data_IF_668398726428
#
_entry.id   IF_668398726428
#
_cell.length_a   1.000
_cell.length_b   1.000
_cell.length_c   1.000
_cell.angle_alpha   90.00
_cell.angle_beta   90.00
_cell.angle_gamma   90.00
#
_symmetry.space_group_name_H-M   'P 1'
#
loop_
_entity.id
_entity.type
_entity.pdbx_description
1 polymer ?
#
# COMPACT_ATOMS: atom_id res chain seq x y z
N UNK A 1 44.96 -24.99 10.38
CA UNK A 1 43.39 -25.11 10.53
C UNK A 1 42.61 -24.37 9.88
N UNK A 2 42.15 -25.15 8.23
CA UNK A 2 41.25 -23.94 7.74
C UNK A 2 39.92 -24.17 8.16
N UNK A 3 39.85 -22.99 8.62
CA UNK A 3 38.23 -22.54 9.23
C UNK A 3 37.24 -22.41 7.94
N UNK A 4 36.12 -23.13 7.99
CA UNK A 4 35.14 -23.16 6.93
C UNK A 4 34.49 -22.14 7.07
N UNK A 5 34.11 -21.81 5.99
CA UNK A 5 33.14 -20.21 5.39
C UNK A 5 31.75 -20.37 6.86
N UNK A 6 31.19 -21.83 6.70
CA UNK A 6 30.28 -22.01 8.14
C UNK A 6 30.61 -21.55 9.59
N UNK A 7 32.25 -22.16 9.81
CA UNK A 7 32.46 -21.68 10.90
C UNK A 7 32.88 -19.99 11.61
N UNK A 8 33.56 -19.40 10.14
CA UNK A 8 33.13 -17.70 10.45
C UNK A 8 32.56 -17.72 10.75
N UNK A 9 31.09 -17.38 10.00
CA UNK A 9 29.84 -17.39 9.99
C UNK A 9 29.06 -17.18 11.52
N UNK A 10 29.32 -18.26 11.76
CA UNK A 10 29.07 -19.07 13.33
C UNK A 10 29.77 -17.79 14.46
N UNK A 11 31.00 -17.28 14.29
CA UNK A 11 31.86 -17.07 14.98
C UNK A 11 31.06 -15.23 14.67
N UNK A 12 31.50 -14.61 13.63
CA UNK A 12 30.67 -13.27 13.74
C UNK A 12 28.94 -13.49 14.56
N UNK A 13 28.09 -14.12 14.26
CA UNK A 13 27.28 -14.13 14.86
C UNK A 13 27.20 -14.18 16.40
N UNK A 14 28.27 -15.08 17.29
CA UNK A 14 28.12 -15.31 18.21
C UNK A 14 29.03 -13.86 18.92
N UNK A 15 29.86 -13.44 18.02
CA UNK A 15 31.06 -13.03 18.89
C UNK A 15 29.82 -11.11 18.87
N UNK A 16 29.06 -11.19 17.50
CA UNK A 16 28.28 -9.67 17.62
C UNK A 16 27.34 -9.68 18.82
N UNK A 17 26.17 -11.23 18.95
CA UNK A 17 25.30 -11.17 19.88
C UNK A 17 25.97 -11.30 21.64
N UNK A 18 27.15 -11.16 21.60
CA UNK A 18 27.89 -11.48 22.95
C UNK A 18 27.88 -9.75 23.19
N UNK A 19 28.33 -9.29 22.12
CA UNK A 19 29.16 -7.87 22.26
C UNK A 19 27.58 -7.37 22.77
N UNK A 20 26.75 -7.68 21.76
CA UNK A 20 25.12 -6.64 22.26
C UNK A 20 24.62 -7.26 23.82
N UNK A 21 24.85 -8.02 23.77
CA UNK A 21 24.30 -8.91 25.24
C UNK A 21 25.52 -8.39 26.59
N UNK A 22 26.57 -8.35 26.41
CA UNK A 22 27.29 -7.42 27.33
C UNK A 22 27.35 -6.02 27.47
N UNK A 23 26.22 -5.53 26.98
CA UNK A 23 26.59 -3.83 26.67
C UNK A 23 28.07 -3.10 26.20
N UNK A 24 28.81 -3.71 24.95
CA UNK A 24 30.06 -3.51 24.69
C UNK A 24 30.14 -2.62 23.44
N UNK A 25 28.17 -2.96 22.46
CA UNK A 25 27.89 -2.39 21.78
C UNK A 25 26.61 -1.95 22.39
N UNK A 26 26.36 -0.60 22.55
CA UNK A 26 25.29 -0.24 23.19
C UNK A 26 23.60 -0.18 21.76
N UNK A 27 22.94 -0.36 22.66
CA UNK A 27 21.36 0.24 21.82
C UNK A 27 21.16 1.31 21.32
N UNK A 28 21.15 1.65 20.37
CA UNK A 28 21.46 2.99 18.92
C UNK A 28 22.83 2.91 18.31
N UNK A 29 23.80 2.40 19.05
CA UNK A 29 24.92 2.25 17.87
C UNK A 29 24.76 1.48 16.61
N UNK A 30 25.49 2.41 15.91
CA UNK A 30 25.34 1.34 14.31
C UNK A 30 26.68 0.59 14.06
N UNK A 31 26.87 -0.69 13.91
CA UNK A 31 27.38 -1.95 13.27
C UNK A 31 28.05 -1.13 12.60
N UNK A 32 29.60 -1.73 11.64
CA UNK A 32 30.27 -1.75 11.09
C UNK A 32 29.43 -2.19 9.64
N UNK A 33 30.26 -1.44 8.44
CA UNK A 33 29.15 -1.68 7.47
C UNK A 33 29.48 -3.26 6.82
N UNK A 34 28.09 -3.90 6.30
CA UNK A 34 28.47 -5.18 5.61
C UNK A 34 30.17 -5.70 5.01
N UNK A 35 30.45 -4.25 4.17
CA UNK A 35 31.94 -4.56 3.72
C UNK A 35 33.07 -4.85 4.29
N UNK A 36 32.92 -3.60 5.82
CA UNK A 36 34.10 -3.91 6.68
C UNK A 36 33.89 -5.23 7.60
N UNK A 37 32.49 -5.95 8.09
CA UNK A 37 32.50 -7.04 8.38
C UNK A 37 32.90 -8.16 8.12
N UNK A 38 32.69 -8.02 5.98
CA UNK A 38 33.39 -9.00 5.20
C UNK A 38 34.87 -9.49 5.06
N UNK A 39 35.39 -7.95 5.20
CA UNK A 39 36.71 -8.40 5.34
C UNK A 39 37.55 -8.26 7.06
N UNK A 40 36.82 -8.27 7.96
CA UNK A 40 37.05 -8.36 9.36
C UNK A 40 36.92 -10.01 9.81
N UNK A 41 35.83 -10.51 8.98
CA UNK A 41 35.63 -11.85 9.32
C UNK A 41 36.15 -12.81 8.43
N UNK A 42 36.29 -12.47 7.44
CA UNK A 42 37.44 -13.36 6.07
C UNK A 42 35.87 -13.92 5.37
N UNK A 43 34.70 -13.34 5.53
CA UNK A 43 33.29 -13.79 4.71
C UNK A 43 33.03 -13.00 3.37
N UNK A 44 32.16 -13.22 2.36
CA UNK A 44 31.60 -12.62 1.18
C UNK A 44 30.57 -12.08 2.17
N UNK A 45 30.03 -11.14 1.20
CA UNK A 45 29.06 -9.91 1.49
C UNK A 45 27.63 -10.97 2.17
N UNK A 46 27.45 -11.60 0.90
CA UNK A 46 26.13 -12.85 1.23
C UNK A 46 26.28 -13.24 2.36
N UNK A 47 27.09 -13.41 2.92
CA UNK A 47 27.46 -14.39 4.11
C UNK A 47 27.52 -13.64 5.66
N UNK A 48 27.77 -13.03 4.90
CA UNK A 48 27.27 -11.15 6.49
C UNK A 48 26.39 -11.26 6.44
N UNK A 49 25.30 -10.88 5.51
CA UNK A 49 23.99 -10.72 5.40
C UNK A 49 22.77 -11.79 6.03
N UNK A 50 23.22 -13.14 5.52
CA UNK A 50 23.17 -14.22 6.15
C UNK A 50 22.94 -14.03 7.89
N UNK A 51 24.32 -13.64 8.14
CA UNK A 51 24.43 -13.39 9.51
C UNK A 51 24.09 -12.42 10.36
N UNK A 52 24.08 -11.06 9.59
CA UNK A 52 22.95 -10.02 10.43
C UNK A 52 21.62 -10.96 10.67
N UNK A 53 21.35 -11.11 9.23
CA UNK A 53 19.68 -11.73 9.08
C UNK A 53 19.29 -12.60 10.55
N UNK A 54 19.87 -12.95 10.92
CA UNK A 54 20.18 -14.27 12.35
C UNK A 54 20.02 -13.18 13.44
N UNK A 55 20.76 -12.29 13.83
CA UNK A 55 20.45 -11.39 14.70
C UNK A 55 19.62 -10.04 14.84
N UNK A 56 18.83 -9.68 13.51
CA UNK A 56 17.81 -9.35 13.05
C UNK A 56 16.50 -10.41 14.10
N UNK A 57 16.56 -11.66 13.34
CA UNK A 57 15.43 -12.51 13.68
C UNK A 57 15.16 -12.63 15.08
N UNK A 58 17.00 -12.49 16.36
CA UNK A 58 16.73 -12.07 17.74
C UNK A 58 16.51 -11.21 17.93
N UNK A 59 16.45 -9.91 17.01
CA UNK A 59 15.64 -8.63 17.95
C UNK A 59 17.04 -8.33 18.31
N UNK A 60 18.02 -7.94 17.94
CA UNK A 60 19.11 -7.71 18.47
C UNK A 60 19.74 -6.19 17.78
N UNK A 61 19.39 -6.29 16.72
CA UNK A 61 19.65 -5.28 15.58
C UNK A 61 18.40 -5.09 14.29
N UNK A 62 18.62 -3.98 13.93
CA UNK A 62 17.94 -3.46 13.01
C UNK A 62 18.34 -2.96 11.58
N UNK A 63 18.05 -3.14 10.40
CA UNK A 63 18.33 -3.27 9.36
C UNK A 63 17.83 -1.59 8.81
N UNK A 64 18.06 -0.39 8.53
CA UNK A 64 17.53 0.67 8.13
C UNK A 64 18.35 1.05 6.82
N UNK A 65 17.59 0.64 5.95
CA UNK A 65 17.79 0.94 4.52
C UNK A 65 18.30 2.51 4.21
N UNK A 66 19.80 2.42 3.45
CA UNK A 66 20.24 3.19 2.88
C UNK A 66 21.24 3.69 4.55
N UNK A 67 21.43 3.81 5.35
CA UNK A 67 21.55 4.07 6.92
C UNK A 67 23.02 3.09 7.32
N UNK A 68 22.01 1.80 7.70
CA UNK A 68 23.43 0.78 8.11
C UNK A 68 22.58 -0.14 9.05
N UNK A 69 23.17 -0.54 9.83
CA UNK A 69 22.29 -1.79 10.89
C UNK A 69 23.19 -1.07 12.14
N UNK A 70 21.40 -1.41 12.79
CA UNK A 70 21.77 -0.55 14.05
C UNK A 70 21.28 -1.32 14.81
N UNK A 71 22.25 -1.44 16.41
CA UNK A 71 21.51 -2.45 17.68
C UNK A 71 20.45 -1.47 18.23
N UNK A 72 19.36 -2.87 18.27
CA UNK A 72 18.49 -3.01 19.17
C UNK A 72 18.98 -2.61 20.90
N UNK A 73 19.74 -3.64 21.30
CA UNK A 73 19.60 -3.95 22.66
C UNK A 73 19.25 -5.30 23.14
N UNK A 74 19.26 -5.33 24.26
CA UNK A 74 17.85 -6.59 24.71
C UNK A 74 17.37 -5.82 25.22
N UNK A 75 15.79 -7.05 25.45
CA UNK A 75 14.77 -6.22 26.02
C UNK A 75 15.24 -6.13 27.52
N UNK A 76 14.67 -5.05 28.45
CA UNK A 76 14.80 -5.22 29.66
C UNK A 76 14.07 -5.90 30.39
N UNK A 77 14.91 -6.38 31.32
CA UNK A 77 13.97 -7.16 32.22
C UNK A 77 12.45 -6.63 32.67
N UNK A 78 11.60 -7.47 31.97
CA UNK A 78 10.21 -6.78 32.11
C UNK A 78 9.30 -6.54 30.79
N UNK A 79 10.35 -6.12 29.98
CA UNK A 79 9.86 -5.78 28.66
C UNK A 79 9.24 -6.12 27.99
N UNK A 80 7.69 -6.61 27.55
CA UNK A 80 7.05 -7.09 26.63
C UNK A 80 7.60 -6.71 25.11
N UNK A 81 7.97 -7.86 24.28
CA UNK A 81 8.20 -7.47 22.78
C UNK A 81 7.39 -8.52 22.05
N UNK A 82 6.73 -7.64 20.92
CA UNK A 82 5.74 -7.92 20.34
C UNK A 82 7.02 -7.77 19.18
N UNK A 83 6.20 -8.57 17.85
CA UNK A 83 6.35 -8.17 16.09
C UNK A 83 4.83 -8.05 15.65
N UNK A 84 5.88 -6.60 14.67
CA UNK A 84 4.58 -5.98 14.20
C UNK A 84 4.57 -6.27 12.37
N UNK A 85 4.26 -6.40 11.63
CA UNK A 85 4.41 -6.71 10.47
C UNK A 85 3.64 -5.37 9.46
N UNK A 86 4.39 -4.85 8.65
CA UNK A 86 4.10 -3.28 8.08
C UNK A 86 4.13 -3.62 6.60
N UNK A 87 3.33 -2.58 5.31
CA UNK A 87 3.98 -2.83 4.12
C UNK A 87 5.14 -1.83 3.99
N UNK A 88 6.23 -2.32 3.42
CA UNK A 88 6.83 -1.42 2.99
C UNK A 88 7.11 -0.16 2.24
N UNK A 89 5.52 0.16 1.71
CA UNK A 89 5.29 1.77 1.42
C UNK A 89 5.17 2.60 2.52
N UNK A 90 4.62 2.00 3.48
CA UNK A 90 4.03 2.85 4.28
C UNK A 90 5.10 3.48 5.09
N UNK A 91 6.68 3.15 5.19
CA UNK A 91 7.57 3.96 5.74
C UNK A 91 7.54 5.29 4.91
N UNK A 92 7.04 5.87 3.26
CA UNK A 92 6.95 6.99 2.79
C UNK A 92 5.47 7.56 3.43
N UNK A 93 4.49 6.94 3.59
CA UNK A 93 3.22 7.10 3.30
C UNK A 93 2.49 7.39 4.60
N UNK A 94 3.10 6.95 5.97
CA UNK A 94 2.58 6.96 7.20
C UNK A 94 3.96 7.41 8.25
N UNK A 95 4.93 7.31 8.08
CA UNK A 95 5.82 7.79 8.60
C UNK A 95 6.33 6.66 10.18
N UNK A 96 5.76 5.37 9.70
CA UNK A 96 5.76 4.52 10.63
C UNK A 96 6.78 4.28 11.81
N UNK A 97 8.41 4.38 11.41
CA UNK A 97 9.09 4.62 11.95
C UNK A 97 9.21 5.66 12.68
N UNK A 98 8.88 6.75 12.46
CA UNK A 98 8.59 8.15 13.16
C UNK A 98 7.25 8.11 14.12
N UNK A 99 6.38 7.20 14.20
CA UNK A 99 5.02 6.94 15.13
C UNK A 99 5.76 5.55 15.96
N UNK A 100 6.36 5.12 15.52
CA UNK A 100 6.92 3.65 16.65
C UNK A 100 7.86 4.71 17.45
N UNK A 101 9.23 5.26 17.11
CA UNK A 101 9.76 5.89 18.23
C UNK A 101 8.88 6.34 19.51
N UNK A 102 7.99 7.21 19.10
CA UNK A 102 6.84 8.37 20.11
C UNK A 102 6.12 6.77 20.61
N UNK A 103 5.81 5.42 20.01
CA UNK A 103 5.10 4.83 20.91
C UNK A 103 6.12 4.34 21.94
N UNK A 104 7.67 4.04 21.58
CA UNK A 104 8.20 3.48 22.59
C UNK A 104 8.64 4.54 23.77
N UNK A 105 8.52 5.68 23.40
CA UNK A 105 8.52 7.07 24.36
C UNK A 105 7.50 6.59 25.50
N UNK A 106 6.35 6.59 24.80
CA UNK A 106 4.89 6.77 26.19
C UNK A 106 4.72 4.75 26.26
N UNK A 107 5.31 3.75 25.68
CA UNK A 107 5.17 2.55 26.15
C UNK A 107 6.47 1.82 26.35
N UNK A 108 7.26 2.48 27.04
CA UNK A 108 8.98 1.75 27.05
C UNK A 108 8.70 0.46 28.00
N UNK A 109 7.91 -0.20 28.45
CA UNK A 109 7.61 -1.49 28.57
C UNK A 109 7.19 -2.54 27.71
N UNK A 110 6.85 -1.70 26.58
CA UNK A 110 6.54 -2.43 25.32
C UNK A 110 7.82 -2.43 24.19
N UNK A 111 8.35 -3.29 23.41
CA UNK A 111 9.13 -3.18 22.44
C UNK A 111 9.02 -3.85 20.70
N UNK A 112 8.47 -3.12 20.08
CA UNK A 112 8.06 -3.22 18.67
C UNK A 112 8.92 -3.90 17.66
N UNK A 113 9.46 -4.89 17.14
CA UNK A 113 10.10 -5.23 16.14
C UNK A 113 9.15 -5.25 15.04
N UNK A 114 9.44 -4.02 14.57
CA UNK A 114 8.74 -4.00 13.03
C UNK A 114 9.37 -4.42 11.81
N UNK A 115 8.99 -5.01 11.28
CA UNK A 115 8.99 -6.02 10.02
C UNK A 115 8.42 -5.77 8.85
N UNK A 116 9.07 -5.28 8.13
CA UNK A 116 8.62 -4.77 6.44
C UNK A 116 8.16 -5.86 5.62
N UNK A 117 7.21 -6.46 5.22
CA UNK A 117 6.72 -7.24 4.50
C UNK A 117 5.97 -7.02 2.85
N UNK A 118 6.37 -7.99 2.12
CA UNK A 118 5.50 -7.42 1.09
C UNK A 118 4.23 -7.56 0.63
N UNK A 119 3.79 -7.07 0.16
CA UNK A 119 2.20 -6.46 -1.13
C UNK A 119 1.91 -7.53 -1.36
N UNK A 120 2.84 -8.43 -1.98
CA UNK A 120 2.69 -8.82 -3.46
C UNK A 120 1.42 -9.74 -3.05
N UNK A 121 1.42 -10.32 -2.59
CA UNK A 121 0.48 -11.94 -2.00
C UNK A 121 -0.33 -11.97 -0.67
N UNK A 122 -1.30 -11.53 -0.87
CA UNK A 122 -2.13 -11.91 0.18
C UNK A 122 -2.38 -13.45 0.85
N UNK A 123 -1.89 -14.14 0.37
CA UNK A 123 -1.69 -15.25 1.04
C UNK A 123 -0.77 -15.36 1.88
N UNK A 124 0.03 -14.67 2.24
CA UNK A 124 1.46 -14.60 2.97
C UNK A 124 0.71 -14.35 4.19
N UNK A 125 -0.28 -13.02 4.10
CA UNK A 125 -0.82 -12.46 5.65
C UNK A 125 -1.70 -13.53 6.63
N UNK A 126 -2.28 -14.48 6.22
CA UNK A 126 -2.55 -15.61 6.62
C UNK A 126 -1.41 -16.96 6.73
N UNK A 127 -0.32 -16.97 6.26
CA UNK A 127 0.30 -17.95 6.87
C UNK A 127 1.65 -17.06 8.13
N UNK A 128 1.80 -15.71 8.14
CA UNK A 128 1.96 -15.26 9.17
C UNK A 128 1.40 -15.22 10.43
N UNK A 129 0.11 -15.43 10.31
CA UNK A 129 -0.20 -15.00 11.32
C UNK A 129 -0.73 -16.43 12.03
N UNK A 130 -1.23 -17.13 11.29
CA UNK A 130 -1.21 -19.02 11.51
C UNK A 130 0.18 -19.36 12.37
N UNK A 131 1.02 -19.32 11.70
CA UNK A 131 2.61 -19.56 12.26
C UNK A 131 2.74 -18.67 13.15
N UNK A 132 2.27 -17.72 13.89
CA UNK A 132 2.23 -17.06 15.00
C UNK A 132 3.87 -16.08 14.80
N UNK A 133 3.54 -15.91 13.64
CA UNK A 133 5.17 -14.70 13.45
C UNK A 133 5.12 -13.32 13.65
N UNK A 134 3.78 -12.89 13.71
CA UNK A 134 3.63 -11.63 13.88
C UNK A 134 2.00 -11.51 15.23
N UNK A 135 2.08 -10.59 16.09
CA UNK A 135 1.15 -10.22 17.27
C UNK A 135 0.34 -9.26 16.60
N UNK A 136 1.11 -8.69 15.74
CA UNK A 136 0.10 -7.60 15.11
C UNK A 136 0.46 -7.28 13.68
N UNK A 137 -0.32 -6.87 12.59
CA UNK A 137 0.05 -6.69 11.38
C UNK A 137 -1.09 -6.00 10.46
N UNK A 138 -0.03 -5.12 9.10
CA UNK A 138 -0.90 -4.06 8.13
C UNK A 138 -1.46 -5.15 7.41
N UNK A 139 -3.14 -4.60 7.01
CA UNK A 139 -3.34 -5.14 6.43
C UNK A 139 -4.51 -4.19 5.17
N UNK A 140 -4.89 -4.49 4.26
CA UNK A 140 -5.16 -3.61 3.32
C UNK A 140 -6.88 -4.20 3.32
N UNK A 141 -7.49 -3.93 2.20
CA UNK A 141 -8.59 -3.89 1.90
C UNK A 141 -8.57 -5.40 1.64
N UNK A 142 -8.25 -5.47 0.53
CA UNK A 142 -8.14 -7.11 0.02
C UNK A 142 -7.17 -8.26 0.86
N UNK A 143 -6.27 -8.29 1.45
CA UNK A 143 -6.23 -8.98 2.23
C UNK A 143 -7.40 -9.49 3.87
N UNK A 144 -7.93 -8.36 3.87
CA UNK A 144 -9.19 -8.55 4.51
C UNK A 144 -10.16 -9.47 4.16
N UNK A 145 -10.21 -9.09 2.93
CA UNK A 145 -11.65 -9.91 2.20
C UNK A 145 -11.04 -11.60 1.58
N UNK A 146 -9.97 -11.64 1.31
CA UNK A 146 -9.72 -13.02 1.13
C UNK A 146 -9.95 -13.49 2.65
N UNK A 147 -9.43 -13.22 4.25
CA UNK A 147 -9.27 -13.75 5.05
C UNK A 147 -10.99 -14.17 4.98
N UNK A 148 -11.81 -12.90 4.77
CA UNK A 148 -13.16 -13.56 4.99
C UNK A 148 -13.67 -14.40 4.37
N UNK A 149 -13.35 -14.27 2.82
CA UNK A 149 -13.78 -15.41 1.80
C UNK A 149 -13.08 -16.65 2.24
N UNK A 150 -11.74 -16.87 2.78
CA UNK A 150 -11.16 -18.39 3.13
C UNK A 150 -11.61 -18.32 4.07
N UNK A 151 -12.56 -17.83 5.25
CA UNK A 151 -13.46 -18.72 6.62
C UNK A 151 -11.65 -18.88 7.70
N UNK A 152 -11.15 -17.46 7.53
CA UNK A 152 -9.87 -17.16 8.25
C UNK A 152 -10.05 -16.49 9.22
N UNK A 153 -10.79 -15.69 9.44
CA UNK A 153 -11.01 -14.17 9.87
C UNK A 153 -11.30 -14.56 11.29
N UNK A 154 -11.29 -15.76 11.77
CA UNK A 154 -10.88 -16.16 13.32
C UNK A 154 -9.44 -15.90 13.69
N UNK A 155 -8.76 -15.81 12.99
CA UNK A 155 -7.11 -15.54 13.14
C UNK A 155 -6.91 -13.99 13.50
N UNK A 156 -8.37 -13.04 13.42
CA UNK A 156 -7.99 -11.87 13.71
C UNK A 156 -8.60 -11.71 15.15
N UNK A 157 -8.45 -10.57 16.06
CA UNK A 157 -8.80 -10.32 17.23
C UNK A 157 -9.63 -9.46 16.76
N UNK A 158 -10.99 -9.27 17.56
CA UNK A 158 -12.29 -8.09 17.65
C UNK A 158 -11.51 -7.28 18.32
N UNK A 159 -11.78 -6.12 17.57
CA UNK A 159 -11.13 -4.68 18.11
C UNK A 159 -12.49 -3.53 18.43
N UNK A 160 -12.23 -2.98 19.48
CA UNK A 160 -13.27 -1.91 19.85
C UNK A 160 -13.38 -1.18 18.44
N UNK A 161 -14.41 -0.32 18.33
CA UNK A 161 -14.61 0.33 17.37
C UNK A 161 -14.19 1.83 17.55
N UNK A 162 -13.92 3.14 17.40
CA UNK A 162 -13.52 4.27 17.41
C UNK A 162 -15.21 4.85 16.94
N UNK A 163 -15.95 5.94 17.62
CA UNK A 163 -16.44 6.50 16.68
C UNK A 163 -15.67 7.58 15.63
N UNK A 164 -14.74 8.27 16.16
CA UNK A 164 -13.58 9.32 15.66
C UNK A 164 -13.59 8.60 14.60
N UNK A 165 -13.32 7.88 13.36
CA UNK A 165 -13.15 7.12 12.31
C UNK A 165 -14.55 7.20 11.49
N UNK A 166 -14.38 7.42 10.41
CA UNK A 166 -14.69 7.50 9.10
C UNK A 166 -15.59 6.22 9.29
N UNK A 167 -16.70 6.14 8.84
CA UNK A 167 -17.92 4.79 9.70
C UNK A 167 -17.57 3.89 8.35
N UNK A 168 -17.70 4.25 7.41
CA UNK A 168 -17.25 3.40 5.97
C UNK A 168 -15.82 2.96 5.96
N UNK A 169 -14.96 3.00 6.82
CA UNK A 169 -13.97 2.47 6.46
C UNK A 169 -14.24 1.79 7.50
N UNK A 170 -14.95 2.08 8.83
CA UNK A 170 -14.80 1.09 10.05
C UNK A 170 -15.73 -0.60 9.58
N UNK A 171 -16.74 -0.01 8.67
CA UNK A 171 -17.67 -1.10 7.99
C UNK A 171 -17.03 -1.80 6.84
N UNK A 172 -16.14 -1.33 6.43
CA UNK A 172 -15.47 -2.28 4.96
C UNK A 172 -14.59 -3.59 5.98
N UNK A 173 -14.35 -3.21 6.81
CA UNK A 173 -13.21 -4.19 7.98
C UNK A 173 -14.11 -5.08 9.16
N UNK A 174 -15.60 -5.00 8.81
CA UNK A 174 -16.74 -5.30 10.04
C UNK A 174 -16.93 -6.70 9.28
N UNK A 175 -16.96 -7.79 9.74
CA UNK A 175 -17.60 -8.91 9.59
C UNK A 175 -18.43 -9.48 10.93
N UNK A 176 -19.51 -9.82 10.50
CA UNK A 176 -20.66 -10.00 11.46
C UNK A 176 -20.88 -9.12 12.77
N UNK A 177 -20.65 -7.74 12.71
CA UNK A 177 -21.11 -7.06 13.76
C UNK A 177 -19.26 -6.86 14.21
N UNK A 178 -18.45 -7.14 14.17
CA UNK A 178 -17.34 -7.35 14.70
C UNK A 178 -16.28 -6.63 13.64
N UNK A 179 -15.66 -5.41 14.76
CA UNK A 179 -14.28 -4.56 13.76
C UNK A 179 -13.12 -5.89 13.89
N UNK A 180 -12.27 -6.22 12.48
CA UNK A 180 -11.23 -6.86 12.72
C UNK A 180 -10.24 -6.35 12.79
N UNK A 181 -10.24 -5.11 12.01
CA UNK A 181 -9.41 -4.74 11.55
C UNK A 181 -9.57 -3.31 11.53
N UNK A 182 -8.95 -2.24 12.71
CA UNK A 182 -9.29 -1.39 12.52
C UNK A 182 -8.35 0.10 11.86
N UNK A 183 -8.98 0.91 10.98
CA UNK A 183 -8.65 1.76 9.98
C UNK A 183 -7.71 2.24 10.08
N UNK A 184 -6.70 2.67 9.56
CA UNK A 184 -5.14 3.25 9.72
C UNK A 184 -5.31 4.70 9.23
N UNK A 185 -5.19 4.27 7.28
CA UNK A 185 -5.11 5.38 6.28
C UNK A 185 -5.79 5.15 5.25
N UNK A 186 -6.03 5.76 4.53
CA UNK A 186 -6.89 5.36 3.22
C UNK A 186 -6.78 6.58 2.24
N UNK A 187 -7.19 5.93 1.11
CA UNK A 187 -7.20 7.02 -0.53
C UNK A 187 -8.05 6.32 -1.47
N UNK A 188 -9.11 7.48 -1.57
CA UNK A 188 -9.26 7.55 -3.06
C UNK A 188 -8.17 7.84 -4.27
N UNK A 189 -8.90 7.12 -5.42
CA UNK A 189 -8.10 7.46 -6.53
C UNK A 189 -8.18 9.19 -6.57
N UNK A 190 -7.57 9.68 -7.06
CA UNK A 190 -7.57 11.16 -7.62
C UNK A 190 -6.75 11.07 -8.56
N UNK A 191 -7.17 12.35 -9.66
CA UNK A 191 -6.31 12.85 -10.37
C UNK A 191 -5.49 14.08 -10.42
N UNK A 192 -3.92 14.02 -10.25
CA UNK A 192 -3.14 14.89 -9.85
C UNK A 192 -2.50 15.77 -11.04
N UNK A 193 -2.20 16.51 -11.42
CA UNK A 193 -2.08 17.43 -12.57
C UNK A 193 -1.23 18.19 -12.38
N UNK A 194 -0.12 18.73 -13.32
CA UNK A 194 0.95 19.90 -13.19
C UNK A 194 0.27 21.53 -13.21
N UNK A 195 -0.10 21.92 -13.05
CA UNK A 195 -0.57 23.52 -12.93
C UNK A 195 0.32 24.40 -14.38
N UNK A 196 1.36 24.43 -13.96
CA UNK A 196 2.05 25.02 -15.01
C UNK A 196 2.01 24.82 -16.04
N UNK A 197 2.07 22.97 -16.47
CA UNK A 197 2.21 22.58 -18.22
C UNK A 197 0.20 23.67 -18.41
N UNK A 198 -0.74 23.65 -17.41
CA UNK A 198 -2.34 23.84 -18.04
C UNK A 198 -1.61 25.30 -18.26
N UNK A 199 -1.52 26.05 -17.39
CA UNK A 199 -0.92 27.64 -17.46
C UNK A 199 -0.52 27.55 -18.89
N UNK A 200 0.76 27.16 -19.21
CA UNK A 200 1.42 27.25 -20.32
C UNK A 200 0.77 26.78 -21.91
N UNK A 201 -0.16 25.78 -21.58
CA UNK A 201 -1.09 25.86 -22.97
C UNK A 201 -2.93 26.29 -23.21
N UNK A 202 -2.58 27.23 -21.96
CA UNK A 202 -3.98 28.02 -22.25
C UNK A 202 -5.04 27.28 -21.57
N UNK A 203 -4.36 26.13 -20.87
CA UNK A 203 -6.25 25.55 -20.73
C UNK A 203 -6.63 25.36 -19.23
N UNK A 204 -7.82 25.58 -19.31
CA UNK A 204 -8.36 25.40 -18.20
C UNK A 204 -7.77 24.23 -17.27
N UNK A 205 -7.94 23.76 -16.25
CA UNK A 205 -7.77 22.93 -14.69
C UNK A 205 -8.79 22.11 -14.54
N UNK A 206 -8.14 20.75 -14.51
CA UNK A 206 -9.47 19.87 -14.77
C UNK A 206 -10.19 20.20 -12.78
N UNK A 207 -11.63 19.98 -13.24
CA UNK A 207 -12.71 19.96 -12.48
C UNK A 207 -13.54 18.69 -12.22
N UNK A 208 -14.71 18.48 -11.46
CA UNK A 208 -15.26 17.43 -11.13
C UNK A 208 -16.66 17.31 -12.26
N UNK A 209 -16.59 17.95 -13.63
CA UNK A 209 -17.74 17.83 -14.42
C UNK A 209 -16.59 17.19 -15.30
N UNK A 210 -15.54 17.23 -15.26
CA UNK A 210 -14.33 16.26 -16.36
C UNK A 210 -14.68 14.35 -16.52
N UNK A 211 -14.93 14.69 -18.03
CA UNK A 211 -15.51 13.07 -18.39
C UNK A 211 -14.08 12.77 -19.13
N UNK A 212 -14.42 11.45 -19.40
CA UNK A 212 -12.48 10.76 -19.79
C UNK A 212 -12.29 11.58 -21.44
N UNK A 213 -13.34 11.77 -22.20
CA UNK A 213 -13.20 12.68 -23.61
C UNK A 213 -12.52 13.92 -22.72
N UNK A 214 -12.87 14.55 -22.52
CA UNK A 214 -11.96 15.68 -21.69
C UNK A 214 -10.36 15.83 -21.38
N UNK A 215 -10.17 14.69 -20.23
CA UNK A 215 -8.84 14.19 -20.20
C UNK A 215 -8.14 13.88 -21.30
N UNK A 216 -8.67 12.90 -22.27
CA UNK A 216 -7.65 12.35 -23.80
C UNK A 216 -7.58 13.87 -24.46
N UNK A 217 -8.52 14.53 -24.14
CA UNK A 217 -8.51 16.00 -25.46
C UNK A 217 -7.24 16.84 -24.87
N UNK A 218 -7.20 16.93 -23.44
CA UNK A 218 -6.19 17.59 -23.10
C UNK A 218 -4.91 17.65 -22.89
N UNK A 219 -4.96 15.81 -22.58
CA UNK A 219 -3.99 14.87 -23.15
C UNK A 219 -2.90 15.03 -23.98
N UNK A 220 -3.68 15.00 -25.04
CA UNK A 220 -3.08 15.49 -26.32
C UNK A 220 -2.41 17.10 -26.53
N UNK A 221 -2.88 18.12 -26.44
CA UNK A 221 -2.86 19.28 -26.09
C UNK A 221 -1.85 19.57 -24.91
N UNK A 222 -1.25 18.95 -23.84
CA UNK A 222 -0.33 18.97 -23.00
C UNK A 222 0.71 18.03 -23.57
N UNK A 223 0.48 17.37 -24.62
CA UNK A 223 1.71 16.43 -25.00
C UNK A 223 2.83 17.15 -25.73
N UNK A 224 4.15 17.08 -25.41
CA UNK A 224 4.91 17.57 -26.65
C UNK A 224 6.08 16.21 -26.78
N UNK A 225 6.02 16.27 -28.51
CA UNK A 225 6.35 14.84 -28.59
C UNK A 225 8.36 14.62 -28.25
N UNK A 226 8.49 13.38 -27.69
CA UNK A 226 9.86 13.32 -26.86
C UNK A 226 10.18 13.99 -26.35
N UNK A 227 9.02 14.84 -25.26
CA UNK A 227 9.51 15.84 -24.06
C UNK A 227 8.85 15.29 -22.95
N UNK A 228 7.42 15.41 -23.11
CA UNK A 228 6.42 15.15 -22.15
C UNK A 228 5.05 14.74 -22.73
N UNK A 229 5.06 13.47 -22.14
CA UNK A 229 3.43 13.02 -22.32
C UNK A 229 2.20 13.80 -21.43
N UNK A 230 0.82 13.55 -21.91
CA UNK A 230 0.04 14.35 -20.97
C UNK A 230 -0.67 13.88 -20.33
N UNK A 231 -0.64 12.38 -20.65
CA UNK A 231 -1.31 11.64 -19.27
C UNK A 231 -0.40 10.48 -19.13
N UNK A 232 -0.70 9.83 -17.71
CA UNK A 232 -0.45 8.20 -17.71
C UNK A 232 -1.21 7.53 -16.28
N UNK A 233 -1.28 6.88 -16.70
CA UNK A 233 -1.46 5.46 -15.34
C UNK A 233 -1.30 4.31 -16.02
N UNK A 234 -1.22 3.56 -14.64
CA UNK A 234 -0.93 2.17 -14.64
C UNK A 234 -2.08 1.40 -14.57
N UNK A 235 -2.99 1.24 -15.69
CA UNK A 235 -4.21 0.33 -15.70
C UNK A 235 -4.05 -1.05 -15.56
N UNK A 236 -3.20 -1.70 -15.76
CA UNK A 236 -2.18 -3.32 -15.27
C UNK A 236 -2.81 -3.54 -13.76
N UNK A 237 -2.20 -2.46 -13.38
CA UNK A 237 -2.74 -2.18 -11.62
C UNK A 237 -3.95 -2.94 -11.45
N UNK A 238 -4.23 -3.97 -10.16
CA UNK A 238 -5.74 -4.05 -9.64
C UNK A 238 -5.91 -2.55 -8.75
N UNK A 239 -5.35 -1.84 -8.23
CA UNK A 239 -5.85 -0.69 -7.93
C UNK A 239 -5.80 0.21 -8.65
N UNK A 240 -6.01 0.22 -10.05
CA UNK A 240 -6.60 1.36 -11.03
C UNK A 240 -7.46 0.79 -12.10
N UNK A 241 -7.49 -0.39 -12.69
CA UNK A 241 -8.21 -1.13 -13.91
C UNK A 241 -9.88 -1.23 -13.63
N UNK A 242 -10.13 -1.41 -12.18
CA UNK A 242 -11.44 -1.80 -11.28
C UNK A 242 -12.41 -0.40 -11.58
N UNK A 243 -12.00 0.93 -11.90
CA UNK A 243 -12.20 2.18 -11.70
C UNK A 243 -13.08 2.72 -13.41
N UNK A 244 -12.83 1.92 -14.14
CA UNK A 244 -13.88 2.30 -15.21
C UNK A 244 -14.57 1.17 -15.39
N UNK A 245 -14.74 -0.06 -15.12
CA UNK A 245 -15.99 -0.89 -14.74
C UNK A 245 -16.52 -0.09 -13.34
N UNK A 246 -16.40 0.18 -12.45
CA UNK A 246 -17.26 0.68 -11.09
C UNK A 246 -18.04 1.95 -12.07
N UNK A 247 -17.38 2.72 -12.49
CA UNK A 247 -18.08 3.88 -12.90
C UNK A 247 -19.02 3.80 -13.95
N UNK A 248 -19.15 2.46 -15.05
CA UNK A 248 -19.84 1.76 -15.44
C UNK A 248 -20.90 1.21 -14.60
N UNK A 249 -20.91 1.03 -13.14
CA UNK A 249 -21.39 0.25 -12.38
C UNK A 249 -21.49 -1.25 -13.27
N UNK A 250 -20.35 -1.62 -13.58
CA UNK A 250 -20.59 -2.88 -14.31
C UNK A 250 -20.24 -3.84 -13.31
N UNK A 251 -21.08 -5.00 -13.13
CA UNK A 251 -20.56 -6.56 -12.35
C UNK A 251 -20.21 -7.66 -13.04
N UNK A 252 -19.51 -7.90 -12.46
CA UNK A 252 -19.26 -9.66 -12.80
C UNK A 252 -20.93 -10.56 -12.67
N UNK A 253 -21.60 -11.10 -14.05
CA UNK A 253 -22.98 -11.65 -13.53
C UNK A 253 -22.34 -13.41 -13.34
N UNK A 254 -23.34 -14.09 -12.79
CA UNK A 254 -22.83 -15.05 -12.53
C UNK A 254 -24.40 -16.22 -13.54
N UNK A 255 -23.56 -17.44 -14.13
CA UNK A 255 -24.49 -18.15 -14.97
C UNK A 255 -24.14 -19.45 -14.26
N UNK A 256 -24.96 -20.26 -14.65
CA UNK A 256 -25.05 -21.78 -13.85
C UNK A 256 -24.29 -22.29 -13.13
N UNK A 257 -24.34 -22.42 -12.10
CA UNK A 257 -23.28 -23.53 -11.28
C UNK A 257 -22.22 -21.99 -10.43
N UNK A 258 -23.17 -20.64 -10.08
CA UNK A 258 -21.91 -19.90 -10.22
C UNK A 258 -20.66 -18.90 -10.58
N UNK A 259 -20.94 -19.49 -11.82
CA UNK A 259 -19.70 -19.34 -12.98
C UNK A 259 -19.95 -17.83 -13.53
N UNK A 260 -18.38 -16.87 -13.48
CA UNK A 260 -18.24 -15.79 -13.57
C UNK A 260 -19.01 -16.20 -15.47
N UNK A 261 -20.01 -15.09 -15.81
CA UNK A 261 -20.33 -14.92 -17.18
C UNK A 261 -19.57 -14.04 -17.58
N UNK A 262 -19.03 -13.88 -18.96
CA UNK A 262 -18.48 -12.63 -19.03
C UNK A 262 -19.07 -11.71 -20.63
N UNK A 263 -18.95 -13.00 -21.60
CA UNK A 263 -19.25 -12.81 -22.90
C UNK A 263 -21.13 -11.59 -22.96
N UNK A 264 -21.31 -10.94 -23.86
CA UNK A 264 -21.81 -9.95 -23.76
C UNK A 264 -22.70 -9.32 -22.45
N UNK A 265 -21.59 -9.17 -21.63
CA UNK A 265 -21.88 -8.40 -20.33
C UNK A 265 -21.54 -7.29 -20.32
N UNK A 266 -22.28 -5.94 -19.51
CA UNK A 266 -21.84 -4.97 -19.02
C UNK A 266 -20.08 -4.98 -18.58
N UNK A 267 -19.78 -6.00 -17.99
CA UNK A 267 -18.31 -5.44 -17.55
C UNK A 267 -17.88 -6.03 -18.76
N UNK A 268 -18.09 -7.07 -20.05
CA UNK A 268 -17.17 -7.03 -21.10
C UNK A 268 -17.17 -5.83 -21.85
N UNK A 269 -17.89 -5.08 -21.79
CA UNK A 269 -17.70 -3.49 -22.46
C UNK A 269 -17.03 -2.73 -21.74
N UNK A 270 -17.28 -2.68 -20.03
CA UNK A 270 -15.92 -1.93 -19.23
C UNK A 270 -14.48 -2.34 -19.88
N UNK A 271 -14.47 -3.78 -20.09
CA UNK A 271 -13.17 -4.11 -20.22
C UNK A 271 -12.58 -3.34 -21.62
N UNK A 272 -13.65 -3.89 -22.90
CA UNK A 272 -13.25 -3.26 -24.15
C UNK A 272 -12.84 -1.95 -24.13
N UNK A 273 -13.51 -1.05 -23.07
CA UNK A 273 -13.39 0.59 -23.33
C UNK A 273 -11.79 0.43 -22.07
N UNK A 274 -11.57 0.21 -21.32
CA UNK A 274 -10.14 -0.40 -20.73
C UNK A 274 -9.26 -0.51 -21.53
N UNK A 275 -9.39 -1.38 -22.40
CA UNK A 275 -8.27 -1.99 -23.82
C UNK A 275 -8.80 -0.52 -24.90
N UNK A 276 -9.20 0.18 -25.10
CA UNK A 276 -9.29 0.86 -25.80
C UNK A 276 -8.85 2.43 -25.66
N UNK A 277 -9.08 2.38 -24.21
CA UNK A 277 -8.47 4.28 -23.86
C UNK A 277 -6.98 3.84 -23.99
N UNK A 278 -6.41 2.60 -23.06
CA UNK A 278 -4.86 2.11 -23.61
C UNK A 278 -4.36 2.44 -24.31
N UNK A 279 -4.89 2.36 -25.82
CA UNK A 279 -4.67 2.22 -26.92
C UNK A 279 -4.15 3.60 -27.42
N UNK A 280 -5.36 4.36 -27.32
CA UNK A 280 -5.14 5.51 -27.45
C UNK A 280 -4.57 6.88 -27.01
N UNK A 281 -3.98 6.34 -26.25
CA UNK A 281 -3.53 7.31 -24.44
C UNK A 281 -1.68 6.80 -25.25
N UNK A 282 -0.49 7.96 -25.36
CA UNK A 282 0.98 7.70 -25.48
C UNK A 282 0.89 6.70 -24.45
N UNK A 283 1.06 5.95 -23.60
CA UNK A 283 1.69 5.31 -22.75
C UNK A 283 3.29 5.11 -22.53
N UNK A 284 3.65 5.31 -21.44
CA UNK A 284 4.98 4.96 -21.14
C UNK A 284 4.86 3.59 -20.97
N UNK A 285 6.44 2.05 -21.57
CA UNK A 285 6.15 1.04 -22.15
C UNK A 285 5.68 0.49 -20.30
N UNK A 286 5.64 -0.64 -20.68
CA UNK A 286 5.40 -1.52 -19.20
C UNK A 286 6.56 -1.98 -18.64
N UNK A 287 6.02 -1.89 -16.86
CA UNK A 287 7.55 -2.02 -16.35
C UNK A 287 7.65 -0.68 -15.20
N UNK A 288 6.54 0.24 -15.52
CA UNK A 288 6.88 1.16 -14.62
C UNK A 288 6.95 0.84 -13.15
N UNK A 289 7.68 1.45 -12.32
CA UNK A 289 7.54 0.64 -10.78
C UNK A 289 7.21 1.72 -10.18
N UNK A 290 6.60 1.15 -8.82
CA UNK A 290 5.70 1.92 -7.92
C UNK A 290 6.12 3.31 -7.87
N UNK A 291 5.27 4.59 -7.96
CA UNK A 291 5.51 6.25 -7.38
C UNK A 291 6.29 6.39 -8.88
N UNK A 292 6.69 5.90 -9.95
CA UNK A 292 7.55 6.54 -10.67
C UNK A 292 6.37 7.57 -11.79
N UNK A 293 5.24 7.18 -11.50
CA UNK A 293 4.60 7.93 -12.55
C UNK A 293 4.68 9.55 -11.79
N UNK A 294 4.50 9.54 -10.50
CA UNK A 294 4.34 10.48 -9.90
C UNK A 294 5.99 11.19 -9.76
N UNK A 295 7.21 10.13 -9.51
CA UNK A 295 8.04 11.18 -9.95
C UNK A 295 8.71 11.72 -12.05
N UNK A 296 7.75 11.46 -12.85
CA UNK A 296 7.75 11.76 -13.78
C UNK A 296 6.85 13.08 -14.16
N UNK A 297 5.59 13.43 -13.25
CA UNK A 297 4.61 14.34 -12.98
C UNK A 297 5.50 15.71 -12.21
N UNK A 298 6.52 14.89 -10.95
CA UNK A 298 7.60 15.93 -10.73
C UNK A 298 8.43 16.66 -11.43
N UNK A 299 9.48 15.72 -12.11
CA UNK A 299 10.13 16.06 -13.64
C UNK A 299 9.39 16.66 -14.50
N UNK A 300 8.59 17.02 -14.80
CA UNK A 300 8.08 17.63 -15.54
C UNK A 300 7.50 17.09 -17.07
N UNK A 301 7.76 15.55 -16.80
CA UNK A 301 7.88 15.01 -17.89
C UNK A 301 6.48 13.93 -18.08
N UNK A 302 5.30 14.30 -17.36
CA UNK A 302 4.04 14.15 -17.77
C UNK A 302 3.26 15.09 -17.09
N UNK A 303 2.30 15.44 -17.73
CA UNK A 303 0.92 16.88 -17.30
C UNK A 303 -0.43 16.05 -16.05
N UNK A 304 -0.39 14.58 -16.42
CA UNK A 304 -1.52 14.25 -15.56
C UNK A 304 -1.52 12.75 -15.06
N UNK A 305 -1.53 12.56 -13.78
CA UNK A 305 -1.39 10.96 -13.44
C UNK A 305 -2.69 10.60 -12.80
N UNK A 306 -3.34 9.55 -13.16
CA UNK A 306 -4.13 8.83 -11.77
C UNK A 306 -3.56 8.60 -10.42
N UNK A 307 -3.31 8.91 -9.98
CA UNK A 307 -3.10 8.50 -8.11
C UNK A 307 -3.79 8.11 -7.65
N UNK A 308 -3.22 8.17 -6.23
CA UNK A 308 -3.65 7.93 -4.70
C UNK A 308 -2.81 9.21 -3.52
N UNK A 309 -3.62 9.15 -2.66
CA UNK A 309 -3.02 10.50 -1.74
C UNK A 309 -1.89 9.53 -0.99
N UNK A 310 -1.55 8.20 -1.04
CA UNK A 310 -0.38 7.47 -0.88
C UNK A 310 0.84 7.39 -1.54
N UNK A 311 0.47 8.03 -2.75
CA UNK A 311 1.92 8.08 -3.68
C UNK A 311 2.00 9.50 -4.39
N UNK A 312 0.96 10.71 -3.51
CA UNK A 312 1.50 11.89 -3.56
C UNK A 312 2.98 12.30 -2.72
N UNK A 313 2.69 11.39 -1.84
CA UNK A 313 4.23 11.05 -0.81
C UNK A 313 5.29 11.11 -1.83
N UNK A 314 5.41 10.55 -2.96
CA UNK A 314 6.38 10.71 -4.11
C UNK A 314 6.73 12.30 -4.72
N UNK A 315 5.94 13.22 -4.49
CA UNK A 315 5.71 14.59 -4.59
C UNK A 315 5.95 15.87 -3.64
N UNK A 316 7.11 15.00 -2.69
CA UNK A 316 7.28 15.89 -1.12
C UNK A 316 8.81 16.65 -1.82
N UNK A 317 8.12 18.15 -1.48
CA UNK A 317 9.03 19.05 -1.85
C UNK A 317 8.58 19.70 -3.72
N UNK A 318 7.11 19.27 -3.95
CA UNK A 318 6.99 19.93 -4.96
C UNK A 318 5.83 20.82 -4.80
N UNK A 319 5.85 22.10 -5.77
CA UNK A 319 5.06 22.84 -5.45
C UNK A 319 3.74 23.21 -6.82
N UNK A 320 4.28 22.31 -7.81
CA UNK A 320 3.56 22.68 -8.97
C UNK A 320 2.43 21.94 -9.61
N UNK A 321 1.96 21.19 -8.93
CA UNK A 321 0.99 20.07 -8.87
C UNK A 321 -0.38 20.72 -8.23
N UNK A 322 -1.68 19.73 -8.88
CA UNK A 322 -2.86 19.88 -7.51
C UNK A 322 -3.81 18.92 -7.69
N UNK A 323 -4.82 19.30 -7.40
CA UNK A 323 -5.78 17.72 -7.83
C UNK A 323 -6.94 18.16 -8.13
N UNK A 324 -7.42 17.23 -8.85
CA UNK A 324 -9.05 17.04 -9.21
C UNK A 324 -9.53 15.79 -8.61
N UNK A 325 -11.36 15.36 -8.86
CA UNK A 325 -11.56 14.09 -8.82
C UNK A 325 -11.35 13.11 -10.15
N UNK A 326 -10.68 12.08 -10.00
CA UNK A 326 -11.15 11.63 -11.47
C UNK A 326 -11.99 12.01 -12.56
N UNK A 327 -11.80 11.64 -14.02
CA UNK A 327 -12.29 11.91 -14.74
C UNK A 327 -13.77 10.48 -14.68
N UNK A 328 -14.89 10.88 -15.13
CA UNK A 328 -15.64 9.96 -14.87
C UNK A 328 -16.18 9.53 -16.25
N UNK A 329 -17.14 8.55 -16.70
CA UNK A 329 -17.81 8.07 -17.54
C UNK A 329 -19.25 8.59 -17.50
N UNK A 330 -20.01 7.16 -16.59
CA UNK A 330 -21.35 7.20 -16.63
C UNK A 330 -21.51 7.61 -15.10
N UNK A 331 -20.86 7.68 -13.85
CA UNK A 331 -20.76 7.76 -12.65
C UNK A 331 -19.66 8.14 -11.77
N UNK A 332 -19.63 9.28 -11.45
CA UNK A 332 -18.92 10.20 -11.10
C UNK A 332 -17.94 8.97 -9.48
N UNK A 333 -17.94 8.21 -9.67
CA UNK A 333 -17.52 6.95 -8.56
C UNK A 333 -15.58 7.09 -8.55
N UNK A 334 -15.15 6.60 -7.39
CA UNK A 334 -13.48 6.48 -7.31
C UNK A 334 -13.06 5.17 -6.08
N UNK A 335 -12.20 4.11 -6.89
CA UNK A 335 -12.33 3.12 -5.92
C UNK A 335 -11.44 3.80 -4.87
N UNK A 336 -11.80 2.89 -3.98
CA UNK A 336 -11.37 3.16 -2.68
C UNK A 336 -10.34 2.39 -1.90
N UNK A 337 -8.98 2.75 -1.31
CA UNK A 337 -7.84 1.64 -1.21
C UNK A 337 -7.80 2.32 0.55
N UNK A 338 -7.92 1.40 1.27
CA UNK A 338 -8.08 0.93 2.40
C UNK A 338 -6.82 0.35 3.68
N UNK A 339 -6.28 0.89 4.22
CA UNK A 339 -5.13 0.14 4.86
C UNK A 339 -5.81 0.07 6.25
N UNK A 340 -5.63 -0.44 6.96
CA UNK A 340 -5.92 -1.04 8.68
C UNK A 340 -5.47 -1.79 9.37
N UNK A 341 -5.05 -1.99 10.26
CA UNK A 341 -3.94 -2.74 11.84
C UNK A 341 -4.85 -3.64 12.28
N UNK A 342 -4.35 -5.01 12.19
CA UNK A 342 -5.09 -6.40 12.86
C UNK A 342 -4.31 -6.90 14.42
N UNK A 343 -4.42 -7.50 14.79
CA UNK A 343 -4.06 -8.15 15.96
C UNK A 343 -4.61 -9.58 16.18
N UNK A 344 -3.07 -10.54 16.13
CA UNK A 344 -3.12 -11.79 15.87
C UNK A 344 -4.37 -12.51 16.98
N UNK A 345 -5.43 -12.91 16.76
CA UNK A 345 -6.04 -14.12 18.18
C UNK A 345 -5.57 -14.58 18.78
N UNK A 346 -4.05 -15.32 18.10
CA UNK A 346 -3.82 -16.49 18.81
C UNK A 346 -2.61 -15.67 19.56
N UNK A 347 -1.93 -14.80 19.36
CA UNK A 347 -0.70 -14.27 19.97
C UNK A 347 -0.86 -14.14 21.37
N UNK A 348 0.32 -14.37 22.19
CA UNK A 348 0.11 -14.70 23.41
C UNK A 348 0.37 -12.87 23.84
N UNK A 349 1.06 -11.99 23.27
CA UNK A 349 0.98 -10.73 23.74
C UNK A 349 -0.30 -10.21 23.71
N UNK A 350 -1.49 -10.39 22.98
CA UNK A 350 -2.42 -9.64 22.58
C UNK A 350 -2.79 -8.36 23.07
N UNK A 351 -2.55 -8.55 24.38
CA UNK A 351 -2.66 -7.03 24.93
C UNK A 351 -1.33 -5.75 24.82
N UNK A 352 -0.45 -5.92 24.64
CA UNK A 352 0.53 -5.66 23.84
C UNK A 352 0.44 -4.61 22.77
N UNK A 353 0.04 -6.01 21.49
CA UNK A 353 -0.03 -5.56 20.11
C UNK A 353 -1.31 -4.85 19.99
N UNK A 354 -2.67 -4.54 20.79
CA UNK A 354 -3.91 -3.59 20.94
C UNK A 354 -3.70 -2.23 21.64
N UNK A 355 -2.74 -2.34 22.25
CA UNK A 355 -1.76 -0.95 22.52
C UNK A 355 -1.06 -0.21 21.23
N UNK A 356 -0.45 -0.87 21.04
CA UNK A 356 0.26 -0.94 19.53
C UNK A 356 -0.71 -0.30 18.36
N UNK A 357 -1.71 -1.21 18.77
CA UNK A 357 -2.91 -0.47 17.51
C UNK A 357 -3.75 0.65 17.79
N UNK A 358 -3.77 0.87 19.50
CA UNK A 358 -4.35 2.19 19.70
C UNK A 358 -3.80 3.04 19.28
N UNK A 359 -2.49 2.99 19.95
CA UNK A 359 -1.45 4.27 20.03
C UNK A 359 -1.47 4.60 17.96
N UNK A 360 -1.21 3.87 17.22
CA UNK A 360 -1.33 3.95 15.86
C UNK A 360 -2.61 4.45 15.20
N UNK A 361 -3.63 4.44 15.94
CA UNK A 361 -4.79 4.90 15.47
C UNK A 361 -5.46 5.89 15.98
N UNK A 362 -4.43 6.30 17.42
CA UNK A 362 -5.31 7.79 17.94
C UNK A 362 -4.96 9.05 17.57
N UNK A 363 -5.37 9.96 18.62
CA UNK A 363 -5.36 11.36 18.00
C UNK A 363 -4.17 11.88 17.13
N UNK A 364 -3.18 11.62 18.04
CA UNK A 364 -1.70 12.18 18.60
C UNK A 364 -0.97 11.67 16.83
N UNK A 365 -0.88 10.31 16.84
CA UNK A 365 -0.47 9.57 15.43
C UNK A 365 -0.90 9.94 14.79
N UNK A 366 -2.26 10.00 14.74
CA UNK A 366 -3.05 10.08 13.04
C UNK A 366 -2.88 11.84 12.54
N UNK A 367 -2.76 12.67 13.61
CA UNK A 367 -2.35 14.03 13.34
C UNK A 367 -0.95 13.89 13.07
N UNK A 368 0.03 13.45 13.48
CA UNK A 368 1.32 12.96 12.86
C UNK A 368 1.25 12.49 11.83
N UNK A 369 0.80 11.76 10.94
CA UNK A 369 0.69 11.29 9.62
C UNK A 369 -0.25 12.57 8.49
N UNK A 370 -0.83 13.34 8.86
CA UNK A 370 -1.45 14.36 9.07
C UNK A 370 -1.04 15.60 8.39
N UNK A 371 0.35 16.03 9.27
CA UNK A 371 0.59 17.05 8.97
C UNK A 371 2.32 16.90 8.32
N UNK A 372 2.54 15.31 8.64
CA UNK A 372 4.42 15.06 8.39
C UNK A 372 3.86 14.22 6.72
N UNK A 373 3.02 13.80 6.03
CA UNK A 373 2.71 13.29 4.44
C UNK A 373 1.58 13.44 4.44
N UNK A 374 1.02 13.03 2.88
CA UNK A 374 -0.13 13.78 2.40
C UNK A 374 -1.25 12.23 2.37
N UNK A 375 -0.34 11.05 2.92
CA UNK A 375 -1.80 10.22 3.24
C UNK A 375 -3.45 10.74 3.89
N UNK A 376 -4.14 10.24 3.67
CA UNK A 376 -5.48 10.56 4.81
C UNK A 376 -5.26 9.61 5.77
N UNK A 377 -5.41 10.49 6.97
CA UNK A 377 -5.68 9.45 8.38
C UNK A 377 -6.66 8.87 8.41
N UNK A 378 -7.09 7.54 8.95
CA UNK A 378 -8.14 7.19 8.97
C UNK A 378 -9.48 7.98 10.13
N UNK A 379 -8.94 8.68 11.23
CA UNK A 379 -9.36 9.57 11.69
C UNK A 379 -10.10 10.73 11.49
N UNK A 380 -11.16 11.08 11.51
CA UNK A 380 -12.11 12.25 11.03
C UNK A 380 -11.69 13.42 11.13
N UNK A 381 -11.17 13.92 12.59
CA UNK A 381 -10.65 15.10 12.97
C UNK A 381 -9.20 15.39 12.63
N UNK A 382 -8.31 14.54 12.27
CA UNK A 382 -7.24 14.30 11.70
C UNK A 382 -7.13 14.69 10.26
N UNK A 383 -7.95 13.98 9.52
CA UNK A 383 -7.85 13.64 8.14
C UNK A 383 -8.49 15.07 7.44
N UNK A 384 -9.29 15.81 8.40
CA UNK A 384 -9.69 16.96 7.98
C UNK A 384 -9.38 18.39 8.63
N UNK A 385 -8.49 18.09 9.11
CA UNK A 385 -7.30 19.36 9.36
C UNK A 385 -6.94 20.08 9.01
N UNK A 386 -7.20 21.66 9.20
CA UNK A 386 -6.57 22.32 7.65
C UNK A 386 -5.66 23.29 8.48
N UNK A 387 -4.61 23.07 9.76
CA UNK A 387 -3.55 23.62 9.66
C UNK A 387 -2.43 23.92 8.95
N UNK A 388 -1.17 24.71 9.49
CA UNK A 388 -0.09 24.96 8.78
C UNK A 388 0.78 23.67 9.16
N UNK A 389 1.01 22.85 8.52
CA UNK A 389 2.23 22.06 8.37
C UNK A 389 4.24 22.40 8.57
N UNK A 390 3.94 23.33 7.40
CA UNK A 390 5.15 23.51 6.73
C UNK A 390 5.15 22.31 5.91
N UNK A 391 4.45 21.08 5.04
CA UNK A 391 3.98 20.51 4.19
C UNK A 391 3.34 21.44 3.25
N UNK A 392 3.80 21.85 1.83
CA UNK A 392 3.26 22.30 1.08
C UNK A 392 1.73 21.09 0.23
N UNK A 393 0.64 22.11 0.23
CA UNK A 393 -0.56 21.18 0.55
C UNK A 393 -1.17 21.91 -0.84
N UNK A 394 -1.63 21.04 -1.97
CA UNK A 394 -2.07 21.43 -3.17
C UNK A 394 -3.69 22.17 -2.90
N UNK A 395 -4.42 23.37 -3.33
CA UNK A 395 -5.47 23.84 -3.01
C UNK A 395 -6.80 23.58 -2.93
N UNK A 396 -6.22 22.22 -3.74
CA UNK A 396 -7.40 20.79 -3.58
C UNK A 396 -7.26 20.11 -2.41
N UNK A 397 -6.51 20.03 -1.96
CA UNK A 397 -5.85 18.95 -0.81
C UNK A 397 -7.68 18.11 -0.33
N UNK A 398 -7.92 18.96 0.03
CA UNK A 398 -9.61 18.23 0.96
C UNK A 398 -10.81 17.85 0.08
N UNK A 399 -10.61 17.65 -1.30
CA UNK A 399 -11.34 17.30 -2.41
C UNK A 399 -11.88 15.92 -1.93
N UNK A 400 -11.36 15.09 -1.25
CA UNK A 400 -11.40 13.84 -0.92
C UNK A 400 -12.92 13.71 -0.41
N UNK A 401 -12.86 14.89 0.63
CA UNK A 401 -14.76 14.53 1.46
C UNK A 401 -15.56 14.77 0.44
N UNK A 402 -15.66 15.77 -0.21
CA UNK A 402 -16.75 15.79 -1.78
C UNK A 402 -16.84 14.68 -2.33
N UNK A 403 -16.10 14.03 -2.22
CA UNK A 403 -15.76 12.38 -3.18
C UNK A 403 -16.45 11.01 -2.55
N UNK A 404 -16.46 10.98 -1.31
CA UNK A 404 -16.52 10.51 -0.66
C UNK A 404 -18.17 9.33 -0.56
N UNK A 405 -19.11 10.25 -1.13
CA UNK A 405 -20.54 9.47 -1.71
C UNK A 405 -20.27 8.55 -2.58
N UNK A 406 -19.41 8.71 -3.28
CA UNK A 406 -18.85 8.29 -5.08
C UNK A 406 -18.03 6.72 -4.51
N UNK A 407 -17.26 6.67 -3.43
CA UNK A 407 -16.38 5.78 -3.27
C UNK A 407 -16.84 4.62 -2.95
N UNK A 408 -15.98 3.69 -4.06
CA UNK A 408 -16.26 1.98 -4.13
C UNK A 408 -15.28 0.81 -3.92
N UNK A 409 -15.55 -0.17 -3.72
CA UNK A 409 -14.84 -1.10 -3.41
C UNK A 409 -14.53 -2.08 -4.78
N UNK A 410 -13.62 -2.57 -4.82
CA UNK A 410 -13.71 -3.48 -6.19
C UNK A 410 -14.59 -4.52 -5.91
N UNK A 411 -15.13 -5.10 -4.78
CA UNK A 411 -16.04 -6.24 -4.81
C UNK A 411 -17.38 -5.69 -5.08
N UNK A 412 -17.92 -4.37 -5.12
CA UNK A 412 -18.90 -4.15 -5.55
C UNK A 412 -19.08 -4.28 -7.34
N UNK A 413 -17.68 -4.62 -7.44
CA UNK A 413 -18.20 -5.59 -8.89
C UNK A 413 -18.61 -7.28 -8.76
N UNK A 414 -18.86 -7.59 -7.58
CA UNK A 414 -19.13 -8.73 -7.62
C UNK A 414 -18.66 -9.87 -7.80
N UNK A 415 -17.06 -9.55 -7.42
CA UNK A 415 -15.85 -10.53 -7.78
C UNK A 415 -15.32 -10.95 -6.37
N UNK A 416 -14.93 -12.32 -6.19
CA UNK A 416 -13.67 -12.38 -4.89
C UNK A 416 -12.87 -11.88 -5.26
N UNK A 417 -11.89 -12.15 -3.97
CA UNK A 417 -10.40 -11.39 -4.03
C UNK A 417 -9.48 -12.66 -5.31
N UNK A 418 -9.69 -13.73 -4.77
CA UNK A 418 -8.96 -14.93 -6.05
C UNK A 418 -9.43 -14.83 -7.18
N UNK A 419 -10.66 -14.22 -7.65
CA UNK A 419 -11.03 -14.30 -9.03
C UNK A 419 -10.84 -13.19 -9.76
N UNK A 420 -10.63 -11.50 -8.82
CA UNK A 420 -9.91 -10.90 -8.94
C UNK A 420 -8.23 -11.25 -9.12
N UNK A 421 -7.64 -11.68 -8.76
CA UNK A 421 -6.39 -11.59 -9.02
C UNK A 421 -5.90 -12.66 -10.81
N UNK A 422 -6.87 -13.56 -10.51
CA UNK A 422 -7.12 -14.32 -11.76
C UNK A 422 -7.47 -13.33 -13.21
N UNK A 423 -8.42 -13.14 -13.05
CA UNK A 423 -8.96 -11.80 -14.23
C UNK A 423 -7.77 -10.80 -14.38
N UNK A 424 -6.78 -9.98 -13.48
CA UNK A 424 -6.10 -9.35 -13.56
C UNK A 424 -4.57 -9.85 -14.26
N UNK A 425 -4.22 -11.62 -14.33
CA UNK A 425 -3.76 -11.71 -15.00
C UNK A 425 -3.81 -11.95 -16.65
N UNK A 426 -5.02 -12.39 -16.59
CA UNK A 426 -5.63 -12.80 -18.02
C UNK A 426 -5.88 -11.38 -18.94
N UNK A 427 -7.12 -10.94 -18.19
CA UNK A 427 -6.86 -9.59 -18.63
C UNK A 427 -5.80 -8.25 -19.70
N UNK A 428 -4.65 -8.69 -18.93
CA UNK A 428 -3.26 -8.28 -19.65
C UNK A 428 -3.28 -8.51 -21.37
N UNK A 429 -3.26 -10.27 -21.49
CA UNK A 429 -2.94 -10.18 -22.43
C UNK A 429 -4.12 -9.84 -23.61
N UNK A 430 -5.35 -10.07 -23.15
CA UNK A 430 -6.39 -9.04 -23.79
C UNK A 430 -6.31 -7.77 -24.14
N UNK A 431 -5.79 -7.42 -23.27
CA UNK A 431 -5.90 -5.43 -23.17
C UNK A 431 -4.30 -5.49 -23.98
N UNK A 432 -3.40 -6.26 -24.14
CA UNK A 432 -2.00 -6.44 -25.22
C UNK A 432 -2.70 -6.74 -26.77
N UNK A 433 -3.69 -7.30 -27.17
CA UNK A 433 -4.38 -7.79 -27.94
C UNK A 433 -3.82 -9.28 -28.48
N UNK A 434 -3.00 -9.62 -27.52
CA UNK A 434 -2.10 -11.19 -27.89
C UNK A 434 -3.61 -12.10 -27.72
N UNK A 435 -4.82 -11.77 -27.60
CA UNK A 435 -5.60 -13.03 -27.78
C UNK A 435 -6.95 -12.14 -28.31
N UNK A 436 -7.88 -12.98 -28.35
CA UNK A 436 -9.28 -12.59 -29.16
C UNK A 436 -10.29 -11.95 -27.71
N UNK A 437 -11.34 -11.68 -28.17
CA UNK A 437 -12.02 -11.32 -26.81
C UNK A 437 -12.63 -12.60 -26.55
N UNK A 438 -13.01 -13.64 -27.77
CA UNK A 438 -13.45 -15.02 -27.43
C UNK A 438 -12.94 -15.76 -26.46
N UNK A 439 -11.49 -16.07 -26.89
CA UNK A 439 -10.50 -16.78 -26.26
C UNK A 439 -10.64 -16.15 -24.65
N UNK A 440 -10.39 -14.98 -24.59
CA UNK A 440 -10.18 -14.26 -22.87
C UNK A 440 -12.01 -14.60 -22.16
N UNK A 441 -12.95 -14.45 -23.04
CA UNK A 441 -13.99 -14.66 -22.30
C UNK A 441 -14.47 -16.60 -21.30
N UNK A 442 -14.14 -17.45 -22.62
CA UNK A 442 -13.95 -18.84 -22.67
C UNK A 442 -13.04 -18.70 -21.58
N UNK A 443 -11.66 -18.82 -21.40
CA UNK A 443 -11.13 -18.97 -20.28
C UNK A 443 -11.18 -17.93 -19.04
N UNK A 444 -11.58 -16.96 -18.97
CA UNK A 444 -12.58 -16.70 -17.28
C UNK A 444 -13.79 -17.71 -17.07
N UNK A 445 -14.81 -17.56 -17.89
CA UNK A 445 -15.44 -18.66 -17.74
C UNK A 445 -15.43 -20.12 -17.05
N UNK A 446 -13.79 -20.59 -18.02
CA UNK A 446 -13.51 -22.08 -17.30
C UNK A 446 -12.75 -21.93 -16.24
N UNK A 447 -12.03 -20.84 -15.46
CA UNK A 447 -11.11 -20.99 -14.44
C UNK A 447 -11.93 -20.80 -13.30
N UNK A 448 -13.46 -20.14 -13.76
CA UNK A 448 -14.40 -20.06 -12.37
C UNK A 448 -14.81 -21.09 -11.82
N UNK A 449 -14.67 -22.03 -12.50
CA UNK A 449 -15.27 -23.64 -12.08
C UNK A 449 -14.16 -23.93 -10.30
N UNK A 450 -13.03 -23.61 -10.46
CA UNK A 450 -11.58 -24.00 -9.45
C UNK A 450 -11.80 -23.18 -8.66
N UNK A 451 -12.38 -22.22 -8.34
CA UNK A 451 -12.26 -21.41 -6.93
C UNK A 451 -13.41 -21.58 -5.80
#
# INVERSE_FOLDING_TARGET
MHQTSRMRLNELVRTLREEIRTGKRRAGEFLPSEKTLAVQYHLSNQSVRKGLDILVGEGLIEKLPRVGTKVIGQPEAGQTTIKFGFHSSVTGEADIHGLLARFHEKHPHIRVQAVPVSSDHFGYVKTYLSGGIFDAIMMNYTDFRYFTETNDAQLLQPLQRDPGHYEFLSDAFTLNGRLLVRPFIFSPLILCYNREHFREAGLNEPDSSWRWEDLIRNAAKLAIPNERIGFHSDFYSPNRWPLLPLQMGARFERGAGGRIRLADTRMMEALRICRDMKNELPLLSEGITTGESERLLANGKVSMVITSYFYLNYLKGETAFDLAPVPYLEKPVTLLLNIGLAVNSRSANREAAEELVNFLTSEEAQQVIRQQTYSLPALRTAAEWNGDSGLYRPSRFSLFRETIPGFRYFTDMGVTVQELAEINREVKLFWAALESEETFCARIEEKARHA
#
